data_IF_222735988494
#
_entry.id   IF_222735988494
#
_cell.length_a   1.000
_cell.length_b   1.000
_cell.length_c   1.000
_cell.angle_alpha   90.00
_cell.angle_beta   90.00
_cell.angle_gamma   90.00
#
_symmetry.space_group_name_H-M   'P 1'
#
loop_
_entity.id
_entity.type
_entity.pdbx_description
1 polymer ?
#
# COMPACT_ATOMS: atom_id res chain seq x y z
N UNK A 1 -25.57 -15.87 -17.23
CA UNK A 1 -26.69 -14.71 -17.02
C UNK A 1 -26.00 -13.67 -17.59
N UNK A 2 -27.41 -13.11 -18.27
CA UNK A 2 -26.85 -11.63 -19.20
C UNK A 2 -26.47 -10.53 -18.39
N UNK A 3 -25.23 -9.55 -18.33
CA UNK A 3 -24.70 -8.79 -17.27
C UNK A 3 -25.85 -7.75 -17.66
N UNK A 4 -26.10 -6.48 -16.41
CA UNK A 4 -26.38 -5.28 -16.63
C UNK A 4 -25.79 -4.29 -17.16
N UNK A 5 -26.32 -3.54 -18.01
CA UNK A 5 -25.04 -2.66 -18.49
C UNK A 5 -25.09 -1.13 -17.43
N UNK A 6 -24.50 -0.41 -17.09
CA UNK A 6 -24.52 0.67 -16.13
C UNK A 6 -23.67 1.40 -16.62
N UNK A 7 -24.31 3.08 -17.10
CA UNK A 7 -23.23 4.39 -17.50
C UNK A 7 -22.48 4.61 -16.95
N UNK A 8 -21.42 5.13 -17.68
CA UNK A 8 -19.95 5.35 -17.14
C UNK A 8 -20.33 6.88 -17.11
N UNK A 9 -21.31 7.36 -16.89
CA UNK A 9 -21.58 9.05 -16.65
C UNK A 9 -22.35 8.98 -15.05
N UNK A 10 -22.69 7.54 -14.61
CA UNK A 10 -23.20 7.65 -13.22
C UNK A 10 -21.73 7.71 -12.09
N UNK A 11 -20.41 7.05 -12.74
CA UNK A 11 -19.07 7.09 -11.95
C UNK A 11 -18.54 8.26 -11.69
N UNK A 12 -17.95 8.57 -10.82
CA UNK A 12 -16.90 10.16 -10.54
C UNK A 12 -15.88 10.15 -9.78
N UNK A 13 -15.02 10.53 -9.94
CA UNK A 13 -13.50 10.17 -9.40
C UNK A 13 -13.38 10.85 -8.29
N UNK A 14 -12.85 9.91 -7.54
CA UNK A 14 -12.64 10.63 -6.17
C UNK A 14 -11.40 12.18 -6.18
N UNK A 15 -11.77 12.83 -6.11
CA UNK A 15 -11.04 14.01 -5.88
C UNK A 15 -9.53 13.92 -4.78
N UNK A 16 -9.71 12.89 -3.59
CA UNK A 16 -8.65 12.79 -2.99
C UNK A 16 -7.44 11.72 -3.38
N UNK A 17 -7.83 10.69 -4.44
CA UNK A 17 -6.71 10.02 -5.10
C UNK A 17 -5.27 10.68 -5.10
N UNK A 18 -4.21 10.35 -4.07
CA UNK A 18 -2.94 10.77 -4.54
C UNK A 18 -2.02 10.14 -5.19
N UNK A 19 -2.58 9.03 -6.27
CA UNK A 19 -2.06 8.76 -7.28
C UNK A 19 -1.90 9.27 -8.83
N UNK A 20 -0.70 9.62 -8.89
CA UNK A 20 -0.71 9.85 -10.57
C UNK A 20 -0.21 8.65 -11.54
N UNK A 21 -0.70 8.73 -12.48
CA UNK A 21 0.42 7.65 -13.50
C UNK A 21 0.82 8.37 -15.21
N UNK A 22 2.25 8.21 -15.16
CA UNK A 22 3.04 8.42 -16.52
C UNK A 22 2.66 8.31 -17.71
N UNK A 23 2.36 9.40 -18.65
CA UNK A 23 1.71 9.43 -19.98
C UNK A 23 1.99 8.26 -20.51
N UNK A 24 3.28 7.38 -20.60
CA UNK A 24 3.54 6.13 -21.43
C UNK A 24 2.84 4.90 -20.64
N UNK A 25 2.20 4.91 -19.34
CA UNK A 25 2.17 3.92 -18.72
C UNK A 25 0.17 4.05 -18.77
N UNK A 26 -0.28 5.15 -19.56
CA UNK A 26 -1.31 5.57 -19.33
C UNK A 26 -2.19 5.00 -21.16
N UNK A 27 -1.06 5.51 -21.91
CA UNK A 27 -1.35 4.74 -23.02
C UNK A 27 -0.76 3.10 -23.38
N UNK A 28 -0.14 2.49 -22.33
CA UNK A 28 -0.54 0.98 -22.60
C UNK A 28 -1.45 0.27 -21.80
N UNK A 29 -2.00 1.38 -20.68
CA UNK A 29 -3.03 0.42 -20.20
C UNK A 29 -4.34 0.49 -21.28
N UNK A 30 -4.32 1.86 -21.65
CA UNK A 30 -5.64 2.30 -23.16
C UNK A 30 -5.17 0.85 -23.99
N UNK A 31 -3.99 0.76 -24.26
CA UNK A 31 -4.10 -0.32 -25.11
C UNK A 31 -4.40 -1.97 -24.76
N UNK A 32 -3.85 -2.25 -23.91
CA UNK A 32 -4.16 -3.31 -23.08
C UNK A 32 -6.16 -3.85 -23.15
N UNK A 33 -6.89 -2.88 -22.26
CA UNK A 33 -8.10 -2.47 -22.54
C UNK A 33 -9.13 -2.68 -23.89
N UNK A 34 -8.09 -2.19 -25.26
CA UNK A 34 -8.49 -2.32 -26.51
C UNK A 34 -8.55 -3.56 -26.80
N UNK A 35 -7.60 -4.34 -26.75
CA UNK A 35 -7.20 -5.76 -26.58
C UNK A 35 -7.60 -6.97 -25.67
N UNK A 36 -7.80 -6.44 -24.34
CA UNK A 36 -8.23 -7.67 -23.63
C UNK A 36 -9.21 -7.12 -22.50
N UNK A 37 -10.35 -6.28 -23.23
CA UNK A 37 -11.40 -5.85 -22.13
C UNK A 37 -11.86 -7.01 -20.80
N UNK A 38 -11.44 -7.61 -21.16
CA UNK A 38 -12.08 -8.95 -20.05
C UNK A 38 -11.80 -8.82 -18.96
N UNK A 39 -9.95 -8.29 -18.99
CA UNK A 39 -9.44 -8.08 -17.45
C UNK A 39 -10.25 -6.88 -17.12
N UNK A 40 -11.35 -6.22 -16.86
CA UNK A 40 -11.91 -5.90 -16.28
C UNK A 40 -12.63 -6.26 -15.37
N UNK A 41 -12.99 -7.67 -15.38
CA UNK A 41 -13.37 -8.76 -14.79
C UNK A 41 -12.54 -9.28 -13.52
N UNK A 42 -10.90 -9.22 -13.86
CA UNK A 42 -10.20 -9.49 -13.41
C UNK A 42 -9.71 -8.38 -11.96
N UNK A 43 -9.77 -7.10 -12.64
CA UNK A 43 -9.34 -5.60 -11.53
C UNK A 43 -10.47 -4.88 -12.21
N UNK A 44 -11.78 -5.07 -11.56
CA UNK A 44 -12.65 -3.78 -11.88
C UNK A 44 -12.85 -2.43 -11.53
N UNK A 45 -13.24 -1.37 -12.07
CA UNK A 45 -14.03 -0.53 -10.84
C UNK A 45 -14.16 -0.74 -9.71
N UNK A 46 -13.51 -0.26 -8.69
CA UNK A 46 -14.31 -0.51 -6.90
C UNK A 46 -15.05 1.45 -7.04
N UNK A 47 -16.53 1.05 -6.68
CA UNK A 47 -16.76 2.37 -6.16
C UNK A 47 -17.45 2.34 -4.49
N UNK A 48 -17.85 3.24 -4.10
CA UNK A 48 -18.25 3.45 -2.85
C UNK A 48 -19.30 3.19 -2.21
N UNK A 49 -20.33 2.71 -2.92
CA UNK A 49 -21.59 2.20 -2.93
C UNK A 49 -22.62 1.93 -4.15
N UNK A 50 -23.84 1.40 -4.18
CA UNK A 50 -24.79 0.83 -5.34
C UNK A 50 -25.47 2.95 -5.47
N UNK A 51 -25.26 3.71 -4.24
CA UNK A 51 -26.20 4.91 -4.33
C UNK A 51 -25.30 5.77 -4.66
N UNK A 52 -23.92 5.51 -4.51
CA UNK A 52 -22.46 6.44 -4.63
C UNK A 52 -21.60 6.02 -5.31
N UNK A 53 -21.59 6.20 -6.81
CA UNK A 53 -20.67 5.64 -7.67
C UNK A 53 -19.18 6.82 -7.62
N UNK A 54 -18.63 6.99 -6.55
CA UNK A 54 -17.57 7.93 -6.60
C UNK A 54 -16.71 6.56 -6.68
N UNK A 55 -15.71 6.63 -7.03
CA UNK A 55 -14.00 5.72 -7.06
C UNK A 55 -13.49 5.74 -5.98
N UNK A 56 -13.53 4.15 -5.60
CA UNK A 56 -12.49 4.35 -4.61
C UNK A 56 -11.12 3.30 -5.10
N UNK A 57 -11.69 2.82 -6.02
CA UNK A 57 -10.13 2.19 -6.80
C UNK A 57 -10.27 2.23 -8.64
N UNK A 58 -9.21 1.87 -9.45
CA UNK A 58 -9.33 1.83 -10.35
C UNK A 58 -9.82 2.82 -12.16
N UNK A 59 -9.33 4.07 -11.00
CA UNK A 59 -9.69 5.63 -11.67
C UNK A 59 -8.65 5.43 -13.35
N UNK A 60 -7.70 5.34 -13.10
CA UNK A 60 -6.77 5.16 -14.03
C UNK A 60 -8.15 4.00 -15.54
N UNK A 61 -8.37 2.89 -15.09
CA UNK A 61 -8.69 2.38 -16.07
C UNK A 61 -10.07 3.15 -16.52
N UNK A 62 -10.87 3.58 -15.77
CA UNK A 62 -12.34 4.52 -15.56
C UNK A 62 -11.74 5.94 -16.67
N UNK A 63 -10.73 6.38 -16.87
CA UNK A 63 -10.08 7.48 -18.04
C UNK A 63 -9.38 6.62 -18.88
N UNK A 64 -9.45 5.22 -19.04
CA UNK A 64 -8.36 5.16 -20.40
C UNK A 64 -10.40 4.24 -20.92
N UNK A 65 -11.09 3.92 -20.13
CA UNK A 65 -12.51 3.33 -21.01
C UNK A 65 -13.42 4.45 -21.24
N UNK A 66 -13.04 6.24 -20.56
CA UNK A 66 -13.63 7.27 -21.55
C UNK A 66 -13.08 7.63 -22.68
N UNK A 67 -11.61 7.30 -22.54
CA UNK A 67 -10.53 7.12 -24.13
C UNK A 67 -11.20 6.34 -25.10
N UNK A 68 -11.50 5.34 -24.74
CA UNK A 68 -12.20 4.25 -25.57
C UNK A 68 -13.14 4.27 -26.04
N UNK A 69 -13.82 5.09 -25.81
CA UNK A 69 -14.79 5.63 -26.07
C UNK A 69 -16.59 5.14 -25.53
N UNK A 70 -15.95 4.31 -24.31
CA UNK A 70 -17.22 3.26 -23.63
C UNK A 70 -18.51 4.61 -23.00
N UNK A 71 -19.91 4.38 -23.65
CA UNK A 71 -20.74 4.93 -22.87
C UNK A 71 -20.86 4.17 -21.57
N UNK A 72 -21.03 2.88 -21.51
CA UNK A 72 -21.65 2.07 -20.92
C UNK A 72 -20.62 0.71 -20.48
N UNK A 73 -20.33 0.23 -19.45
CA UNK A 73 -19.85 -1.34 -19.68
C UNK A 73 -20.69 -2.17 -18.60
N UNK A 74 -20.65 -3.60 -18.54
CA UNK A 74 -21.04 -4.48 -17.64
C UNK A 74 -20.98 -4.29 -16.17
N UNK A 75 -21.97 -5.08 -15.37
CA UNK A 75 -22.18 -4.36 -13.91
C UNK A 75 -20.97 -5.39 -13.57
N UNK A 76 -20.59 -6.97 -13.91
CA UNK A 76 -19.52 -7.14 -13.36
C UNK A 76 -18.08 -6.84 -13.74
N UNK A 77 -18.25 -5.71 -14.21
CA UNK A 77 -17.04 -4.62 -14.11
C UNK A 77 -16.86 -3.41 -12.93
N UNK A 78 -17.92 -3.67 -12.22
CA UNK A 78 -17.83 -2.89 -11.10
C UNK A 78 -18.08 -3.17 -10.01
N UNK A 79 -17.19 -3.40 -8.88
CA UNK A 79 -17.55 -3.34 -6.82
C UNK A 79 -17.87 -2.77 -6.36
N UNK A 80 -19.12 -2.89 -5.52
CA UNK A 80 -19.72 -2.12 -4.59
C UNK A 80 -19.00 -2.15 -3.38
N UNK A 81 -18.81 -1.25 -3.07
CA UNK A 81 -18.04 -1.12 -1.45
C UNK A 81 -19.20 -1.18 -0.06
N UNK A 82 -20.41 -1.53 -0.58
CA UNK A 82 -21.63 -1.45 0.50
C UNK A 82 -21.49 -1.67 1.78
N UNK A 83 -20.50 -2.77 1.97
CA UNK A 83 -20.09 -3.71 2.92
C UNK A 83 -18.93 -3.41 3.66
N UNK A 84 -18.37 -2.06 3.10
CA UNK A 84 -17.05 -1.09 3.69
C UNK A 84 -17.71 -0.38 5.05
N UNK A 85 -16.64 0.11 6.16
CA UNK A 85 -16.59 1.33 6.51
C UNK A 85 -16.18 1.97 5.83
N UNK A 86 -16.46 3.24 6.73
CA UNK A 86 -15.77 4.89 5.90
C UNK A 86 -14.33 4.91 5.65
N UNK A 87 -13.60 4.60 6.90
CA UNK A 87 -12.01 3.96 7.27
C UNK A 87 -11.91 2.67 6.62
N UNK A 88 -12.49 1.50 5.88
CA UNK A 88 -12.06 0.64 5.23
C UNK A 88 -12.14 1.07 3.62
N UNK A 89 -12.81 2.15 3.50
CA UNK A 89 -12.56 2.83 1.93
C UNK A 89 -11.93 3.38 2.01
N UNK A 90 -11.36 4.60 2.90
CA UNK A 90 -10.18 5.10 3.06
C UNK A 90 -8.72 4.39 2.66
N UNK A 91 -8.78 3.41 3.48
CA UNK A 91 -7.38 2.90 3.19
C UNK A 91 -7.88 1.65 2.10
N UNK A 92 -8.34 1.47 1.89
CA UNK A 92 -8.69 0.95 0.48
C UNK A 92 -8.46 2.14 -0.63
N UNK A 93 -8.43 2.97 -0.72
CA UNK A 93 -7.83 3.93 -1.72
C UNK A 93 -6.70 4.08 -1.88
N UNK A 94 -5.61 4.25 -0.30
CA UNK A 94 -4.36 3.91 -0.24
C UNK A 94 -3.29 2.66 -0.26
N UNK A 95 -4.07 1.50 -0.56
CA UNK A 95 -3.74 0.44 -0.59
C UNK A 95 -3.62 0.04 -1.87
N UNK A 96 -4.45 0.34 -2.85
CA UNK A 96 -4.17 -0.17 -4.30
C UNK A 96 -3.28 0.71 -5.09
N UNK A 97 -3.09 2.09 -4.34
CA UNK A 97 -1.92 2.68 -4.76
C UNK A 97 -0.11 2.04 -4.91
N UNK A 98 -0.40 1.30 -3.72
CA UNK A 98 0.74 0.95 -2.66
C UNK A 98 1.57 -0.13 -4.13
N UNK A 99 1.20 -0.77 -4.89
CA UNK A 99 1.96 -1.50 -5.40
C UNK A 99 2.88 -1.06 -7.28
N UNK A 100 2.37 -0.24 -7.72
CA UNK A 100 2.74 0.40 -9.00
C UNK A 100 2.87 2.24 -8.93
N UNK A 101 2.35 2.97 -8.03
CA UNK A 101 2.05 4.57 -8.50
C UNK A 101 3.53 5.01 -8.08
N UNK A 102 3.54 6.54 -8.94
CA UNK A 102 4.19 7.75 -8.57
C UNK A 102 3.33 8.65 -7.32
N UNK A 103 3.85 8.59 -6.74
CA UNK A 103 3.20 9.45 -5.03
C UNK A 103 3.30 10.64 -5.35
N UNK A 104 1.48 11.67 -5.34
CA UNK A 104 1.91 12.68 -4.89
C UNK A 104 2.19 13.28 -3.62
N UNK A 105 3.39 13.30 -3.37
CA UNK A 105 4.16 13.34 -2.14
C UNK A 105 3.27 14.84 -1.11
N UNK A 106 3.11 15.92 -2.10
CA UNK A 106 2.55 16.89 -1.34
C UNK A 106 0.47 16.24 -0.81
N UNK A 107 0.10 16.15 -1.33
CA UNK A 107 -1.44 15.51 -1.72
C UNK A 107 -1.13 14.27 -0.56
N UNK A 108 -0.02 13.54 -0.82
CA UNK A 108 -0.28 12.43 0.74
C UNK A 108 0.22 13.10 2.07
N UNK A 109 0.97 13.75 2.03
CA UNK A 109 1.41 14.36 3.26
C UNK A 109 0.24 15.20 4.17
N UNK A 110 -0.22 16.42 3.15
CA UNK A 110 -1.80 17.06 3.30
C UNK A 110 -3.09 16.42 3.96
N UNK A 111 -3.44 15.56 2.89
CA UNK A 111 -4.73 14.97 3.10
C UNK A 111 -4.41 13.61 3.62
N UNK A 112 -3.35 12.50 3.84
CA UNK A 112 -3.31 11.38 4.38
C UNK A 112 -2.28 11.23 5.58
N UNK A 113 -1.58 12.25 5.64
CA UNK A 113 -0.26 12.05 6.25
C UNK A 113 -0.59 11.51 7.83
N UNK A 114 -1.55 11.61 8.18
CA UNK A 114 -2.36 11.38 9.84
C UNK A 114 -2.43 9.75 9.60
N UNK A 115 -3.46 9.66 8.51
CA UNK A 115 -4.28 8.95 8.52
C UNK A 115 -3.13 7.29 8.25
N UNK A 116 -1.87 7.90 7.29
CA UNK A 116 -1.15 6.68 6.86
C UNK A 116 -0.46 5.96 8.46
N UNK A 117 0.04 7.12 9.54
CA UNK A 117 0.56 6.76 10.13
C UNK A 117 -0.15 5.93 11.44
N UNK A 118 -1.12 6.95 11.79
CA UNK A 118 -2.18 5.70 12.59
C UNK A 118 -2.59 4.26 12.14
N UNK A 119 -2.60 4.57 10.53
CA UNK A 119 -2.84 2.83 10.28
C UNK A 119 -1.73 2.07 9.98
N UNK A 120 -0.61 2.33 10.26
CA UNK A 120 0.76 1.89 10.06
C UNK A 120 1.26 1.47 8.92
N UNK A 121 0.34 2.26 8.00
CA UNK A 121 1.09 1.79 6.26
C UNK A 121 1.81 1.86 5.72
N UNK A 122 2.73 1.15 5.83
CA UNK A 122 4.17 1.57 4.88
C UNK A 122 4.00 1.51 3.07
N UNK A 123 4.34 2.69 2.75
CA UNK A 123 4.06 3.19 1.06
C UNK A 123 5.54 2.92 0.33
N UNK A 124 5.88 2.12 -0.95
CA UNK A 124 6.61 1.83 -1.12
C UNK A 124 7.33 3.05 -1.69
N UNK A 125 8.48 3.19 -1.42
CA UNK A 125 9.30 4.99 -2.32
C UNK A 125 8.99 6.12 -1.51
N UNK A 126 8.10 6.40 -0.84
CA UNK A 126 7.80 7.61 0.44
C UNK A 126 8.46 7.87 1.31
N UNK A 127 9.43 8.48 1.71
CA UNK A 127 9.36 8.84 3.10
C UNK A 127 8.39 10.14 3.38
N UNK A 128 7.76 10.24 4.71
CA UNK A 128 6.92 11.07 4.49
C UNK A 128 7.47 12.51 5.87
N UNK A 129 7.80 13.47 5.36
CA UNK A 129 8.03 14.27 6.32
C UNK A 129 6.86 15.09 7.54
N UNK A 130 6.28 14.68 8.14
CA UNK A 130 5.51 15.50 9.28
C UNK A 130 5.96 16.04 10.24
N UNK A 131 6.53 17.04 10.27
CA UNK A 131 6.36 18.29 11.53
C UNK A 131 5.55 18.12 12.47
N UNK A 132 5.34 17.98 13.89
CA UNK A 132 4.86 17.32 14.75
C UNK A 132 4.59 18.32 16.00
N UNK A 133 3.77 19.38 16.17
CA UNK A 133 2.95 19.71 16.91
C UNK A 133 3.14 18.85 18.15
N UNK A 134 3.60 19.01 19.20
CA UNK A 134 3.83 18.55 20.52
C UNK A 134 2.33 18.25 21.16
N UNK A 135 1.55 17.19 20.88
CA UNK A 135 0.32 17.40 21.53
C UNK A 135 -0.13 15.69 21.74
N UNK A 136 0.38 14.86 22.80
CA UNK A 136 -0.11 14.29 23.63
C UNK A 136 0.43 14.28 24.99
N UNK A 137 -0.36 14.68 26.18
CA UNK A 137 0.45 14.72 27.52
C UNK A 137 1.48 14.05 28.17
N UNK A 138 2.03 14.22 28.81
CA UNK A 138 3.24 13.65 29.19
C UNK A 138 3.20 12.75 31.06
N UNK A 139 2.94 11.62 30.76
CA UNK A 139 3.27 10.70 32.22
C UNK A 139 4.64 10.45 32.66
N UNK A 140 5.30 10.34 33.48
CA UNK A 140 6.24 10.82 34.14
C UNK A 140 7.34 9.76 33.91
N UNK A 141 8.45 10.01 33.71
CA UNK A 141 9.56 9.52 33.71
C UNK A 141 10.23 7.78 34.52
N UNK A 142 10.35 7.07 34.06
CA UNK A 142 11.53 6.42 34.57
C UNK A 142 12.46 6.17 33.35
N UNK A 143 14.00 6.32 33.57
CA UNK A 143 14.92 6.79 33.13
C UNK A 143 15.93 5.17 33.26
N UNK A 144 15.75 4.63 32.22
CA UNK A 144 17.44 3.52 31.57
C UNK A 144 17.50 3.71 30.12
N UNK A 145 18.54 4.00 29.86
CA UNK A 145 19.35 4.11 28.59
C UNK A 145 19.41 3.47 27.61
N UNK A 146 18.37 3.09 27.01
CA UNK A 146 18.56 2.33 25.92
C UNK A 146 19.20 2.66 24.58
N UNK A 147 20.47 2.89 24.20
CA UNK A 147 20.83 3.25 23.22
C UNK A 147 20.25 2.32 21.87
N UNK A 148 19.35 2.68 21.33
CA UNK A 148 18.79 2.70 20.21
C UNK A 148 19.22 3.68 19.43
N UNK A 149 20.08 2.55 18.20
CA UNK A 149 20.61 2.86 17.10
C UNK A 149 19.79 4.05 16.40
N UNK A 150 19.66 4.98 16.08
CA UNK A 150 19.14 5.68 15.29
C UNK A 150 19.57 5.73 13.90
N UNK A 151 19.18 5.69 12.60
CA UNK A 151 19.41 5.34 11.22
C UNK A 151 20.05 6.07 10.91
N UNK A 152 21.14 6.99 11.19
CA UNK A 152 21.66 7.84 11.00
C UNK A 152 23.35 7.83 11.83
N UNK A 153 23.66 6.36 12.32
CA UNK A 153 25.05 6.70 12.94
C UNK A 153 25.79 5.47 11.88
N UNK A 154 27.31 5.85 11.81
CA UNK A 154 28.06 5.21 10.84
C UNK A 154 28.55 3.90 10.98
N UNK A 155 27.87 3.12 12.10
CA UNK A 155 28.60 1.72 11.73
C UNK A 155 27.55 0.87 11.50
N UNK A 156 26.51 1.01 11.37
CA UNK A 156 24.88 0.27 10.44
C UNK A 156 25.04 -0.21 9.33
N UNK A 157 24.99 -1.03 8.85
CA UNK A 157 24.97 -1.35 6.82
C UNK A 157 23.63 -2.37 6.41
N UNK A 158 23.21 -1.50 5.66
CA UNK A 158 21.45 -2.15 5.84
C UNK A 158 21.80 -3.88 4.73
N UNK A 159 21.10 -4.73 4.72
CA UNK A 159 21.13 -6.23 4.19
C UNK A 159 20.19 -6.00 3.51
N UNK A 160 20.11 -6.27 1.99
CA UNK A 160 18.26 -6.54 1.22
C UNK A 160 18.76 -8.48 1.14
N UNK A 161 17.53 -9.18 0.85
CA UNK A 161 17.88 -10.14 0.51
C UNK A 161 16.09 -10.79 0.24
N UNK A 162 16.09 -11.26 -1.18
CA UNK A 162 15.02 -11.60 -2.22
C UNK A 162 15.47 -13.15 -1.88
N UNK A 163 13.95 -13.69 -1.58
CA UNK A 163 13.40 -15.14 -1.34
C UNK A 163 11.92 -15.16 -1.42
N UNK A 164 11.53 -16.00 -1.78
CA UNK A 164 10.19 -16.99 -1.45
C UNK A 164 9.47 -16.40 -0.41
N UNK A 165 8.23 -16.16 -0.86
CA UNK A 165 7.33 -15.67 0.44
C UNK A 165 7.45 -17.00 1.74
N UNK A 166 7.17 -18.27 1.18
CA UNK A 166 7.03 -19.06 2.52
C UNK A 166 8.45 -19.42 3.43
N UNK A 167 9.58 -19.25 2.29
CA UNK A 167 10.83 -18.76 2.88
C UNK A 167 10.97 -18.14 3.93
N UNK A 168 10.92 -16.67 3.18
CA UNK A 168 10.83 -15.51 4.06
C UNK A 168 9.84 -15.61 5.80
N UNK A 169 8.72 -16.09 5.58
CA UNK A 169 8.27 -16.68 6.66
C UNK A 169 8.73 -17.82 7.45
N UNK A 170 9.68 -18.69 7.05
CA UNK A 170 9.98 -19.86 7.57
C UNK A 170 11.24 -19.18 8.57
N UNK A 171 12.46 -18.34 7.65
CA UNK A 171 13.19 -17.57 8.45
C UNK A 171 12.99 -16.70 9.57
N UNK A 172 11.56 -15.74 9.56
CA UNK A 172 11.39 -15.27 10.46
C UNK A 172 10.71 -15.58 11.60
N UNK A 173 10.31 -17.14 11.28
CA UNK A 173 9.35 -17.79 12.58
C UNK A 173 11.07 -18.25 13.30
N UNK A 174 11.89 -18.63 12.48
CA UNK A 174 13.47 -19.33 13.48
C UNK A 174 13.76 -17.77 14.03
N UNK A 175 14.16 -17.04 13.12
CA UNK A 175 14.86 -16.06 14.24
C UNK A 175 14.20 -15.66 15.30
N UNK A 176 13.01 -15.47 15.18
CA UNK A 176 12.31 -15.13 16.63
C UNK A 176 12.03 -16.70 17.51
N UNK A 177 12.29 -17.22 17.33
CA UNK A 177 12.14 -18.89 18.32
C UNK A 177 13.96 -18.61 18.94
N UNK A 178 15.15 -18.62 18.25
CA UNK A 178 16.46 -18.43 18.39
C UNK A 178 16.38 -16.82 19.52
N UNK A 179 15.52 -16.03 19.00
CA UNK A 179 15.76 -14.89 19.89
C UNK A 179 15.36 -14.98 21.55
N UNK A 180 14.05 -15.68 21.58
CA UNK A 180 13.37 -16.15 23.09
C UNK A 180 13.83 -17.08 23.83
N UNK A 181 14.45 -17.82 23.11
CA UNK A 181 15.48 -19.22 23.34
C UNK A 181 16.66 -18.87 23.85
N UNK A 182 17.62 -18.38 23.39
CA UNK A 182 18.90 -17.21 23.94
C UNK A 182 18.67 -15.96 24.61
N UNK A 183 17.30 -15.82 24.68
CA UNK A 183 17.29 -13.92 25.12
C UNK A 183 18.08 -12.86 24.45
N UNK A 184 18.34 -12.89 23.12
CA UNK A 184 18.89 -11.83 22.41
C UNK A 184 17.71 -10.94 22.32
N UNK A 185 18.42 -9.78 22.12
CA UNK A 185 17.15 -8.64 22.18
C UNK A 185 17.10 -7.70 20.25
N UNK A 186 18.02 -8.15 19.13
CA UNK A 186 17.98 -8.29 18.39
C UNK A 186 17.77 -9.31 17.53
N UNK A 187 17.32 -9.59 16.14
CA UNK A 187 16.83 -10.05 15.11
C UNK A 187 18.32 -10.32 14.64
N UNK A 188 19.34 -9.36 14.23
CA UNK A 188 20.38 -9.53 13.91
C UNK A 188 21.61 -10.20 14.97
N UNK A 189 21.31 -10.53 16.27
CA UNK A 189 22.24 -11.44 17.00
C UNK A 189 21.63 -12.69 16.85
N UNK A 190 20.74 -13.10 16.61
CA UNK A 190 19.90 -14.30 16.49
C UNK A 190 20.48 -14.74 15.14
N UNK A 191 20.75 -14.17 14.12
CA UNK A 191 21.14 -13.96 12.37
C UNK A 191 22.67 -14.41 13.01
N UNK A 192 23.59 -13.88 13.26
CA UNK A 192 24.51 -14.16 13.86
C UNK A 192 25.20 -15.50 14.64
N UNK A 193 24.18 -15.49 15.27
CA UNK A 193 24.26 -17.22 16.59
C UNK A 193 24.05 -18.02 15.20
N UNK A 194 23.19 -18.61 14.35
CA UNK A 194 23.00 -19.47 13.32
C UNK A 194 23.98 -19.84 12.55
N UNK A 195 25.22 -18.83 12.55
CA UNK A 195 25.75 -18.95 12.14
C UNK A 195 27.49 -18.45 12.64
N UNK A 196 27.35 -18.84 13.85
CA UNK A 196 28.48 -19.19 14.82
C UNK A 196 29.52 -20.38 14.63
N UNK A 197 28.68 -21.18 14.52
CA UNK A 197 29.21 -22.45 14.31
C UNK A 197 30.34 -22.73 13.15
N UNK A 198 29.41 -21.88 12.00
CA UNK A 198 29.71 -21.94 10.66
C UNK A 198 31.37 -21.70 10.37
N UNK A 199 32.49 -21.99 9.96
CA UNK A 199 34.18 -21.67 9.68
C UNK A 199 33.67 -20.94 8.65
N UNK A 200 33.81 -19.61 8.23
CA UNK A 200 34.07 -18.94 7.29
C UNK A 200 35.20 -18.26 6.88
N UNK A 201 35.86 -18.99 7.32
CA UNK A 201 37.35 -18.37 7.31
C UNK A 201 37.96 -19.27 6.34
#
# INVERSE_FOLDING_TARGET
>A
MATKEIPLSLVSINPKNPRSIAPHDFDDLVKSLKHDPEIMTVNPLVVHSRKNMMLLAGEQRYKALLELGYETIPSNWIIYGDTLTEEQREKFVLLDNNHSGVWDIQLLNDDWGAQIKDWGIKLKGVELNIDIPDLLPTEPASKEPSSKPSATHDDYAVFELTMLHDNKTKLTKALNFIKEENNLEKLEDAMMWLIEDIDVS
#
